data_IF_169501484144
#
_entry.id   IF_169501484144
#
_cell.length_a   1.000
_cell.length_b   1.000
_cell.length_c   1.000
_cell.angle_alpha   90.00
_cell.angle_beta   90.00
_cell.angle_gamma   90.00
#
_symmetry.space_group_name_H-M   'P 1'
#
loop_
_entity.id
_entity.type
_entity.pdbx_description
1 polymer ?
#
# COMPACT_ATOMS: atom_id res chain seq x y z
N UNK A 1 -14.65 17.93 -11.84
CA UNK A 1 -14.34 17.91 -10.82
C UNK A 1 -15.06 18.95 -9.63
N UNK A 2 -15.73 18.32 -8.39
CA UNK A 2 -15.97 18.97 -7.57
C UNK A 2 -15.18 19.98 -7.11
N UNK A 3 -15.15 21.13 -6.71
CA UNK A 3 -14.54 22.14 -5.51
C UNK A 3 -14.22 21.00 -4.09
N UNK A 4 -14.78 20.47 -3.67
CA UNK A 4 -14.29 19.11 -3.22
C UNK A 4 -13.25 18.32 -3.30
N UNK A 5 -13.29 17.39 -4.73
CA UNK A 5 -12.55 17.09 -5.18
C UNK A 5 -11.31 17.23 -5.54
N UNK A 6 -10.95 19.27 -5.86
CA UNK A 6 -9.65 20.01 -6.20
C UNK A 6 -9.13 20.16 -4.42
N UNK A 7 -9.96 20.51 -3.68
CA UNK A 7 -9.55 20.32 -2.66
C UNK A 7 -9.00 19.02 -1.53
N UNK A 8 -9.54 17.81 -1.59
CA UNK A 8 -8.45 16.83 -1.66
C UNK A 8 -7.73 16.94 -2.44
N UNK A 9 -7.52 16.79 -3.68
CA UNK A 9 -6.09 16.71 -4.63
C UNK A 9 -5.13 17.68 -4.54
N UNK A 10 -5.19 18.68 -3.70
CA UNK A 10 -4.54 19.73 -3.91
C UNK A 10 -3.71 19.53 -2.20
N UNK A 11 -4.61 19.54 -1.27
CA UNK A 11 -4.38 19.04 -0.04
C UNK A 11 -3.40 17.52 -0.25
N UNK A 12 -3.26 16.50 -0.49
CA UNK A 12 -2.74 15.49 -0.80
C UNK A 12 -1.30 15.49 -1.73
N UNK A 13 -1.24 16.76 -2.20
CA UNK A 13 -0.80 16.67 -3.03
C UNK A 13 0.78 17.80 -1.73
N UNK A 14 -0.53 18.55 -1.70
CA UNK A 14 1.21 19.46 -0.32
C UNK A 14 1.50 18.53 0.83
N UNK A 15 0.39 17.36 1.34
CA UNK A 15 0.55 16.68 2.33
C UNK A 15 2.07 15.75 2.13
N UNK A 16 1.58 15.39 0.72
CA UNK A 16 2.83 14.65 0.07
C UNK A 16 4.35 15.10 -0.10
N UNK A 17 4.34 16.39 0.18
CA UNK A 17 5.47 16.95 -0.01
C UNK A 17 6.05 17.74 0.91
N UNK A 18 4.83 18.29 2.29
CA UNK A 18 5.45 19.21 3.01
C UNK A 18 5.50 18.09 4.43
N UNK A 19 4.69 17.21 4.58
CA UNK A 19 3.88 16.57 5.15
C UNK A 19 2.67 16.98 5.66
N UNK A 20 1.83 15.95 6.86
CA UNK A 20 0.44 16.97 7.49
C UNK A 20 0.61 17.89 8.30
N UNK A 21 1.86 17.74 9.61
CA UNK A 21 2.03 19.45 10.48
C UNK A 21 2.61 20.61 9.62
N UNK A 22 2.95 19.99 8.53
CA UNK A 22 3.85 20.90 7.78
C UNK A 22 3.14 21.70 6.80
N UNK A 23 1.69 21.49 6.51
CA UNK A 23 0.57 21.68 5.74
C UNK A 23 -0.56 22.76 6.42
N UNK A 24 -0.92 23.52 5.96
CA UNK A 24 -2.39 24.87 6.63
C UNK A 24 -3.04 24.70 5.88
N UNK A 25 -4.80 24.81 6.73
CA UNK A 25 -5.71 25.28 5.38
C UNK A 25 -6.06 26.33 4.31
N UNK A 26 -4.36 27.06 4.87
CA UNK A 26 -4.18 28.30 3.62
C UNK A 26 -3.39 28.18 2.78
N UNK A 27 -2.36 27.24 3.09
CA UNK A 27 -1.73 26.77 2.33
C UNK A 27 -2.30 25.60 1.22
N UNK A 28 -3.47 25.53 1.44
CA UNK A 28 -4.43 24.35 0.45
C UNK A 28 -5.18 25.35 -0.06
N UNK A 29 -5.90 26.16 0.72
CA UNK A 29 -6.71 27.69 -0.06
C UNK A 29 -5.88 27.84 -1.51
N UNK A 30 -5.12 28.85 -0.72
CA UNK A 30 -4.27 29.52 -1.81
C UNK A 30 -4.03 29.37 -3.02
N UNK A 31 -3.39 27.84 -3.86
CA UNK A 31 -3.42 27.79 -4.57
C UNK A 31 -4.41 27.53 -5.60
N UNK A 32 -5.83 27.17 -4.94
CA UNK A 32 -7.48 26.76 -5.58
C UNK A 32 -7.82 27.63 -5.84
N UNK A 33 -7.36 29.50 -5.53
CA UNK A 33 -7.67 30.45 -5.59
C UNK A 33 -8.84 30.98 -4.88
N UNK A 34 -9.36 30.05 -3.75
CA UNK A 34 -10.70 30.35 -2.81
C UNK A 34 -10.06 31.02 -1.73
N UNK A 35 -10.45 31.48 -0.67
CA UNK A 35 -10.86 32.33 0.52
C UNK A 35 -10.89 30.94 1.90
N UNK A 36 -9.98 30.85 2.93
CA UNK A 36 -9.72 30.09 3.89
C UNK A 36 -11.47 29.93 4.56
N UNK A 37 -12.22 30.66 4.43
CA UNK A 37 -13.64 31.00 4.79
C UNK A 37 -14.55 29.66 3.78
N UNK A 38 -14.23 29.87 2.53
CA UNK A 38 -14.68 29.01 1.12
C UNK A 38 -14.32 27.50 1.95
N UNK A 39 -12.85 27.61 2.10
CA UNK A 39 -12.64 25.99 2.26
C UNK A 39 -13.61 25.39 3.49
N UNK A 40 -13.48 26.04 4.31
CA UNK A 40 -14.13 25.64 5.83
C UNK A 40 -15.96 25.41 5.72
N UNK A 41 -16.07 25.56 4.49
CA UNK A 41 -17.58 25.26 4.00
C UNK A 41 -17.45 23.64 3.35
N UNK A 42 -16.20 23.52 3.01
CA UNK A 42 -16.31 22.17 2.56
C UNK A 42 -15.89 20.90 3.38
N UNK A 43 -14.80 21.71 4.40
CA UNK A 43 -13.63 20.74 5.38
C UNK A 43 -14.00 21.12 6.42
N UNK A 44 -14.24 20.59 8.10
CA UNK A 44 -14.18 21.38 9.03
C UNK A 44 -13.02 21.58 9.30
N UNK A 45 -12.15 20.36 9.28
CA UNK A 45 -10.95 20.86 9.69
C UNK A 45 -9.64 20.46 8.84
N UNK A 46 -8.32 20.73 8.41
CA UNK A 46 -7.27 19.84 8.27
C UNK A 46 -7.53 18.41 8.48
N UNK A 47 -7.58 17.75 9.46
CA UNK A 47 -8.05 16.46 10.02
C UNK A 47 -8.92 15.73 8.94
N UNK A 48 -10.23 16.82 8.66
CA UNK A 48 -10.86 16.11 8.37
C UNK A 48 -10.59 15.65 6.62
N UNK A 49 -9.69 16.49 6.24
CA UNK A 49 -9.13 16.28 4.67
C UNK A 49 -8.52 15.25 4.53
N UNK A 50 -7.59 15.34 5.63
CA UNK A 50 -6.66 14.32 5.76
C UNK A 50 -7.50 12.64 6.10
N UNK A 51 -8.10 12.22 6.82
CA UNK A 51 -9.23 11.46 7.35
C UNK A 51 -9.95 10.68 5.55
N UNK A 52 -10.49 11.73 5.04
CA UNK A 52 -11.14 11.72 3.73
C UNK A 52 -10.50 11.26 2.71
N UNK A 53 -8.77 11.81 2.42
CA UNK A 53 -7.84 11.43 1.64
C UNK A 53 -7.92 9.55 1.92
N UNK A 54 -7.40 9.32 3.25
CA UNK A 54 -6.82 8.09 3.59
C UNK A 54 -8.41 7.02 3.25
N UNK A 55 -9.32 7.32 3.52
CA UNK A 55 -10.61 6.48 3.20
C UNK A 55 -10.74 6.52 1.96
N UNK A 56 -10.71 7.53 0.99
CA UNK A 56 -10.60 7.17 -0.28
C UNK A 56 -9.56 6.10 -0.89
N UNK A 57 -8.37 6.54 -0.44
CA UNK A 57 -7.20 5.70 -0.61
C UNK A 57 -7.10 4.14 0.02
N UNK A 58 -8.22 3.58 0.85
CA UNK A 58 -8.85 2.51 1.22
C UNK A 58 -9.35 2.20 0.44
N UNK A 59 -10.48 2.28 -0.18
CA UNK A 59 -11.44 2.21 -1.00
C UNK A 59 -10.43 1.81 -2.77
N UNK A 60 -9.78 2.48 -3.08
CA UNK A 60 -9.17 2.16 -4.40
C UNK A 60 -7.76 0.84 -3.79
N UNK A 61 -7.55 0.54 -2.96
CA UNK A 61 -6.29 -0.43 -2.87
C UNK A 61 -6.93 -1.34 -2.98
N UNK A 62 -8.63 -1.49 -2.03
CA UNK A 62 -9.13 -2.90 -2.50
C UNK A 62 -9.55 -3.03 -3.76
N UNK A 63 -10.07 -1.99 -4.23
CA UNK A 63 -10.56 -2.23 -5.97
C UNK A 63 -9.23 -2.38 -6.46
N UNK A 64 -7.92 -2.52 -6.13
CA UNK A 64 -6.72 -2.90 -6.92
C UNK A 64 -6.48 -4.15 -6.81
N UNK A 65 -6.53 -4.68 -4.92
CA UNK A 65 -6.66 -6.31 -5.00
C UNK A 65 -7.57 -7.14 -5.24
N UNK A 66 -8.88 -6.71 -5.43
CA UNK A 66 -9.81 -7.19 -6.34
C UNK A 66 -9.52 -7.45 -8.06
N UNK A 67 -8.89 -6.59 -8.17
CA UNK A 67 -8.12 -6.64 -10.00
C UNK A 67 -6.93 -7.71 -9.89
N UNK A 68 -6.26 -7.54 -8.99
CA UNK A 68 -5.64 -8.54 -9.13
C UNK A 68 -5.61 -9.75 -8.70
N UNK A 69 -7.09 -10.06 -8.24
CA UNK A 69 -7.28 -11.28 -7.65
C UNK A 69 -6.89 -11.80 -6.39
N UNK A 70 -6.20 -10.71 -5.49
CA UNK A 70 -5.99 -10.61 -4.41
C UNK A 70 -6.97 -9.77 -3.41
N UNK A 71 -7.30 -10.60 -2.07
CA UNK A 71 -7.81 -10.01 -1.07
C UNK A 71 -7.36 -9.80 0.44
N UNK A 72 -6.23 -9.18 0.29
CA UNK A 72 -6.43 -8.58 1.90
C UNK A 72 -7.10 -7.99 2.77
N UNK A 73 -7.89 -9.02 3.34
CA UNK A 73 -8.73 -8.66 4.51
C UNK A 73 -8.20 -7.91 5.46
N UNK A 74 -8.46 -6.52 5.57
CA UNK A 74 -8.14 -5.53 7.06
C UNK A 74 -8.14 -5.92 8.51
N UNK A 75 -9.30 -6.92 8.30
CA UNK A 75 -9.67 -7.37 9.71
C UNK A 75 -9.16 -9.21 9.59
N UNK A 76 -8.59 -9.23 11.45
CA UNK A 76 -7.81 -10.33 11.25
C UNK A 76 -8.64 -11.14 11.73
N UNK A 77 -10.36 -10.74 11.72
CA UNK A 77 -10.95 -11.81 12.45
C UNK A 77 -11.65 -12.66 10.43
N UNK A 78 -11.12 -11.75 9.83
CA UNK A 78 -11.76 -12.52 8.10
C UNK A 78 -11.14 -13.67 7.70
N UNK A 79 -11.98 -14.57 7.33
CA UNK A 79 -11.37 -16.01 6.53
C UNK A 79 -11.21 -15.21 5.58
N UNK A 80 -9.66 -15.92 4.97
CA UNK A 80 -8.96 -15.37 4.09
C UNK A 80 -9.83 -15.90 2.61
N UNK A 81 -10.45 -15.52 1.69
CA UNK A 81 -11.25 -15.73 0.21
C UNK A 81 -10.65 -17.20 -0.35
N UNK A 82 -11.76 -18.05 -0.25
CA UNK A 82 -10.86 -19.12 -0.59
C UNK A 82 -10.51 -19.11 -2.10
N UNK A 83 -11.10 -18.62 -3.03
CA UNK A 83 -10.55 -17.83 -4.26
C UNK A 83 -8.63 -17.52 -3.98
N UNK A 84 -8.57 -16.72 -3.56
CA UNK A 84 -6.78 -16.24 -3.28
C UNK A 84 -6.29 -17.82 -3.43
N UNK A 85 -6.35 -18.60 -2.43
CA UNK A 85 -6.18 -19.52 -2.15
C UNK A 85 -6.01 -20.82 -3.35
N UNK A 86 -6.89 -20.75 -4.07
CA UNK A 86 -7.15 -21.54 -4.90
C UNK A 86 -6.65 -20.77 -6.50
N UNK A 87 -6.24 -19.53 -6.69
CA UNK A 87 -5.29 -19.10 -7.24
C UNK A 87 -4.09 -19.18 -7.46
N UNK A 88 -3.73 -19.24 -5.65
CA UNK A 88 -2.14 -19.04 -6.03
C UNK A 88 -1.69 -21.01 -5.75
N UNK A 89 -2.82 -21.90 -5.52
CA UNK A 89 -2.44 -22.98 -5.98
C UNK A 89 -1.70 -23.68 -7.08
N UNK A 90 -3.18 -22.52 -7.92
CA UNK A 90 -2.89 -22.92 -9.52
C UNK A 90 -1.91 -22.18 -10.53
N UNK A 91 -1.16 -21.14 -10.01
CA UNK A 91 -0.70 -19.94 -9.99
C UNK A 91 0.83 -20.64 -10.84
N UNK A 92 1.45 -20.28 -11.77
CA UNK A 92 2.91 -20.37 -12.39
C UNK A 92 3.70 -19.41 -11.64
N UNK A 93 5.08 -20.06 -11.62
CA UNK A 93 5.81 -19.11 -10.71
C UNK A 93 5.50 -17.57 -11.86
N UNK A 94 6.11 -17.72 -13.45
CA UNK A 94 5.10 -16.74 -14.18
C UNK A 94 4.50 -15.19 -13.39
N UNK A 95 3.59 -16.34 -13.42
CA UNK A 95 2.16 -15.87 -12.64
C UNK A 95 1.84 -15.26 -11.92
N UNK A 96 2.80 -15.67 -10.72
CA UNK A 96 3.37 -15.24 -9.69
C UNK A 96 4.31 -14.02 -9.51
N UNK A 97 5.35 -14.01 -10.08
CA UNK A 97 6.26 -12.90 -10.64
C UNK A 97 5.38 -11.72 -10.71
N UNK A 98 4.54 -11.82 -11.92
CA UNK A 98 3.66 -10.98 -12.61
C UNK A 98 2.46 -10.20 -11.79
N UNK A 99 2.30 -11.22 -10.67
CA UNK A 99 0.56 -10.82 -9.60
C UNK A 99 1.74 -9.78 -8.61
N UNK A 100 2.83 -9.84 -8.20
CA UNK A 100 3.77 -9.19 -7.25
C UNK A 100 4.23 -7.87 -7.74
N UNK A 101 4.62 -8.09 -9.32
CA UNK A 101 5.30 -6.97 -9.67
C UNK A 101 4.12 -6.23 -10.39
N UNK A 102 2.79 -6.53 -10.69
CA UNK A 102 2.00 -5.25 -11.41
C UNK A 102 1.37 -4.72 -10.16
N UNK A 103 1.28 -5.36 -8.91
CA UNK A 103 1.05 -5.09 -7.56
C UNK A 103 2.14 -3.70 -7.08
N UNK A 104 3.52 -3.99 -7.23
CA UNK A 104 4.55 -3.27 -7.53
C UNK A 104 4.51 -2.20 -7.91
N UNK A 105 4.11 -2.23 -9.12
CA UNK A 105 4.07 -1.28 -10.42
C UNK A 105 3.13 0.13 -10.41
N UNK A 106 1.81 -0.91 -10.10
CA UNK A 106 0.64 0.26 -9.45
C UNK A 106 0.85 0.90 -8.75
N UNK A 107 1.39 0.73 -7.17
CA UNK A 107 1.54 1.28 -6.09
C UNK A 107 2.94 2.12 -6.47
N UNK A 108 3.17 1.73 -7.39
CA UNK A 108 4.73 2.84 -7.57
C UNK A 108 4.68 3.83 -8.86
N UNK A 109 3.53 3.51 -9.35
CA UNK A 109 3.24 4.67 -10.77
C UNK A 109 2.02 5.39 -10.67
N UNK A 110 0.79 5.02 -9.75
CA UNK A 110 -0.16 5.25 -9.73
C UNK A 110 -0.31 6.59 -8.55
N UNK A 111 -0.43 7.65 -9.15
CA UNK A 111 -0.16 8.99 -8.84
C UNK A 111 -0.59 9.29 -7.12
N UNK A 112 -2.02 9.02 -7.07
CA UNK A 112 -2.63 9.35 -5.93
C UNK A 112 -2.22 7.98 -4.81
N UNK A 113 -1.93 6.70 -4.71
CA UNK A 113 -1.07 5.77 -3.89
C UNK A 113 0.45 6.49 -3.33
N UNK A 114 0.91 6.40 -4.65
CA UNK A 114 2.62 6.97 -4.40
C UNK A 114 2.19 8.64 -3.15
N UNK A 115 1.19 9.46 -3.50
CA UNK A 115 1.24 10.69 -2.98
C UNK A 115 0.23 10.23 -1.35
N UNK A 116 0.04 9.59 -1.09
CA UNK A 116 -0.88 8.61 0.07
C UNK A 116 0.53 8.06 0.56
N UNK A 117 1.24 7.05 -0.03
CA UNK A 117 2.49 7.00 1.07
C UNK A 117 3.76 7.70 1.12
N UNK A 118 3.72 8.65 0.51
CA UNK A 118 4.76 9.59 0.64
C UNK A 118 4.30 10.75 1.49
N UNK A 119 3.06 10.85 1.70
CA UNK A 119 2.39 11.74 3.08
C UNK A 119 2.70 11.17 4.28
N UNK A 120 2.42 9.43 4.23
CA UNK A 120 2.14 9.32 5.58
C UNK A 120 4.36 8.55 5.80
N UNK A 121 4.74 8.62 4.72
CA UNK A 121 6.24 8.40 5.30
C UNK A 121 6.73 9.50 6.11
N UNK A 122 6.35 10.68 5.59
CA UNK A 122 7.19 11.79 5.96
C UNK A 122 6.06 12.49 7.17
N UNK A 123 4.91 11.76 7.62
CA UNK A 123 4.42 12.14 8.71
C UNK A 123 4.31 10.92 9.89
N UNK A 124 4.72 10.16 9.50
CA UNK A 124 4.80 8.54 10.81
C UNK A 124 5.77 9.09 11.92
N UNK A 125 6.93 10.05 11.83
CA UNK A 125 7.92 10.70 12.94
C UNK A 125 6.89 11.52 13.61
N UNK A 126 5.61 12.37 13.34
CA UNK A 126 4.58 14.07 13.81
C UNK A 126 4.30 13.14 15.00
N UNK A 127 3.27 12.29 14.77
CA UNK A 127 2.57 12.20 16.16
C UNK A 127 2.94 10.25 15.89
N UNK A 128 2.06 9.97 17.20
CA UNK A 128 2.02 7.72 17.88
C UNK A 128 0.87 8.09 16.87
N UNK A 129 -0.22 8.72 16.04
CA UNK A 129 -1.34 8.13 15.37
C UNK A 129 -1.09 8.37 14.02
N UNK A 130 -0.05 8.85 13.71
CA UNK A 130 0.51 8.61 12.09
C UNK A 130 1.52 7.61 12.15
N UNK A 131 2.30 7.26 12.78
CA UNK A 131 2.84 5.97 12.86
C UNK A 131 2.26 4.75 12.95
N UNK A 132 0.84 4.69 14.32
CA UNK A 132 0.34 3.47 13.83
C UNK A 132 -0.76 3.68 12.64
N UNK A 133 -0.71 4.30 11.91
CA UNK A 133 -1.52 4.31 10.74
C UNK A 133 -0.63 3.94 9.52
N UNK A 134 0.48 4.15 9.68
CA UNK A 134 1.89 3.81 8.44
C UNK A 134 2.13 2.47 9.07
N UNK A 135 2.30 2.11 10.23
CA UNK A 135 2.73 0.41 10.23
C UNK A 135 1.18 -0.24 10.32
N UNK A 136 0.14 -0.22 10.34
CA UNK A 136 -0.86 -0.92 10.26
C UNK A 136 -1.12 -1.07 8.93
N UNK A 137 -0.85 -0.18 7.72
CA UNK A 137 -0.89 -0.13 6.72
C UNK A 137 0.04 -0.71 5.60
N UNK A 138 1.46 -0.48 5.57
CA UNK A 138 2.55 -1.07 5.25
C UNK A 138 2.85 -2.17 5.44
N UNK A 139 3.21 -2.48 6.94
CA UNK A 139 3.43 -3.53 7.42
C UNK A 139 2.76 -4.88 8.37
N UNK A 140 1.39 -4.08 8.52
CA UNK A 140 0.68 -5.44 9.60
C UNK A 140 0.07 -6.12 8.50
N UNK A 141 -0.97 -5.10 7.87
CA UNK A 141 -2.10 -5.54 6.77
C UNK A 141 -1.53 -6.63 6.04
N UNK A 142 -0.34 -6.22 5.00
CA UNK A 142 0.41 -7.37 4.57
C UNK A 142 1.05 -8.30 4.98
N UNK A 143 1.65 -7.90 6.08
CA UNK A 143 2.55 -9.38 7.05
C UNK A 143 1.05 -10.33 7.44
N UNK A 144 -0.35 -9.64 7.91
CA UNK A 144 -1.18 -10.49 8.01
C UNK A 144 -1.79 -11.37 6.76
N UNK A 145 -2.48 -10.83 5.76
CA UNK A 145 -2.39 -11.21 4.14
C UNK A 145 -0.87 -12.65 4.01
N UNK A 146 0.29 -12.44 4.24
CA UNK A 146 1.22 -13.17 3.81
C UNK A 146 1.06 -14.48 4.72
N UNK A 147 1.19 -14.38 5.91
CA UNK A 147 0.80 -15.02 7.01
C UNK A 147 -0.04 -16.06 6.66
N UNK A 148 -1.29 -15.92 6.37
CA UNK A 148 -2.65 -16.46 5.75
C UNK A 148 -2.89 -17.38 4.96
N UNK A 149 -2.20 -16.88 3.71
CA UNK A 149 -1.73 -17.23 2.23
C UNK A 149 -0.94 -18.46 2.77
N UNK A 150 0.20 -18.35 3.27
CA UNK A 150 1.51 -19.21 3.68
C UNK A 150 0.86 -20.93 4.62
N UNK A 151 -0.09 -20.59 5.48
CA UNK A 151 -0.85 -21.32 6.02
C UNK A 151 -1.61 -22.16 5.11
N UNK A 152 -2.17 -21.63 4.22
CA UNK A 152 -3.59 -22.29 3.74
C UNK A 152 -2.67 -23.18 2.47
N UNK A 153 -1.40 -22.37 1.73
CA UNK A 153 -0.84 -23.05 0.73
C UNK A 153 -0.46 -24.41 1.71
N UNK A 154 0.89 -24.21 2.93
CA UNK A 154 1.03 -25.49 3.92
C UNK A 154 0.09 -26.51 4.28
N UNK A 155 -0.76 -26.41 4.47
CA UNK A 155 -1.82 -27.04 5.08
C UNK A 155 -2.54 -28.13 3.35
N UNK A 156 -2.12 -27.05 2.36
CA UNK A 156 -2.29 -28.32 0.90
C UNK A 156 -1.56 -28.67 0.48
N UNK A 157 -0.37 -28.47 1.03
CA UNK A 157 0.88 -29.53 0.62
C UNK A 157 1.43 -28.68 -0.85
N UNK A 158 0.96 -27.39 -0.58
CA UNK A 158 1.94 -26.68 -1.99
C UNK A 158 3.27 -26.48 -1.90
N UNK A 159 3.66 -25.81 -0.55
CA UNK A 159 5.01 -25.45 0.02
C UNK A 159 5.11 -26.30 1.12
N UNK A 160 6.37 -26.47 1.56
CA UNK A 160 7.07 -26.87 2.09
C UNK A 160 6.28 -26.51 4.05
N UNK A 161 6.03 -27.38 4.71
CA UNK A 161 5.49 -27.08 6.34
C UNK A 161 7.04 -25.91 6.95
N UNK A 162 5.78 -24.87 7.75
CA UNK A 162 7.38 -23.76 7.95
C UNK A 162 6.53 -23.10 9.15
N UNK A 163 6.96 -22.25 9.57
CA UNK A 163 6.62 -20.86 10.30
C UNK A 163 6.11 -19.68 9.35
N UNK A 164 4.54 -19.59 9.40
CA UNK A 164 3.80 -18.84 8.39
C UNK A 164 4.10 -17.27 8.59
N UNK A 165 4.74 -16.93 9.66
CA UNK A 165 4.84 -15.84 9.96
C UNK A 165 6.82 -15.01 10.04
N UNK A 166 7.28 -16.41 9.66
CA UNK A 166 8.74 -16.05 9.03
C UNK A 166 8.99 -16.04 7.61
N UNK A 167 7.92 -16.47 7.30
CA UNK A 167 7.74 -16.64 5.42
C UNK A 167 7.16 -15.37 5.13
N UNK A 168 5.92 -14.92 5.65
CA UNK A 168 5.62 -13.87 5.09
C UNK A 168 6.49 -12.30 5.71
N UNK A 169 7.44 -12.72 6.29
CA UNK A 169 8.76 -11.54 6.57
C UNK A 169 9.48 -11.69 5.79
N UNK A 170 9.94 -12.63 5.35
CA UNK A 170 10.89 -12.87 4.39
C UNK A 170 10.41 -12.80 2.74
N UNK A 171 9.26 -13.15 2.73
CA UNK A 171 8.59 -12.49 1.25
C UNK A 171 8.43 -11.28 1.23
N UNK A 172 7.79 -10.79 2.24
CA UNK A 172 7.26 -9.02 2.51
C UNK A 172 8.64 -8.11 1.84
N UNK A 173 9.19 -8.29 3.25
CA UNK A 173 10.41 -7.49 3.11
C UNK A 173 11.66 -6.99 2.49
N UNK A 174 11.94 -7.53 1.65
CA UNK A 174 12.66 -7.11 0.14
C UNK A 174 11.55 -6.50 -1.00
N UNK A 175 10.35 -6.65 -1.12
CA UNK A 175 9.41 -5.78 -1.89
C UNK A 175 9.22 -4.57 -1.20
N UNK A 176 8.73 -4.52 -0.12
CA UNK A 176 8.95 -3.08 0.69
C UNK A 176 9.97 -2.45 0.87
N UNK A 177 11.15 -2.93 0.88
CA UNK A 177 12.74 -2.48 0.44
C UNK A 177 12.88 -1.72 -0.49
N UNK A 178 12.51 -2.36 -1.43
CA UNK A 178 13.08 -2.23 -2.65
C UNK A 178 11.72 -1.10 -3.52
N UNK A 179 10.75 -0.66 -2.49
CA UNK A 179 9.70 -0.02 -3.06
C UNK A 179 10.14 1.41 -2.05
N UNK A 180 10.49 0.94 -1.32
CA UNK A 180 11.55 2.97 -0.49
C UNK A 180 12.98 2.95 -1.26
N UNK A 181 13.49 2.01 -2.18
CA UNK A 181 14.50 2.57 -2.95
C UNK A 181 13.71 3.50 -4.14
N UNK A 182 12.80 2.54 -4.86
CA UNK A 182 12.16 3.72 -5.71
C UNK A 182 12.01 5.05 -5.79
N UNK A 183 10.98 4.73 -4.53
CA UNK A 183 10.30 5.98 -4.30
C UNK A 183 11.71 6.96 -3.89
N UNK A 184 12.47 6.92 -3.51
CA UNK A 184 13.52 7.78 -2.76
C UNK A 184 14.62 8.14 -4.55
N UNK A 185 14.53 7.21 -5.35
CA UNK A 185 15.48 6.85 -6.46
C UNK A 185 14.55 6.91 -7.63
N UNK A 186 13.82 6.98 -8.32
CA UNK A 186 12.99 6.56 -9.14
C UNK A 186 13.74 6.26 -10.42
N UNK A 187 14.91 6.60 -11.07
CA UNK A 187 15.87 6.32 -12.21
C UNK A 187 16.34 4.79 -11.56
N UNK A 188 16.07 4.00 -10.44
CA UNK A 188 16.13 2.62 -10.14
C UNK A 188 15.00 2.05 -10.55
N UNK A 189 13.57 2.67 -11.09
CA UNK A 189 12.70 1.28 -11.11
C UNK A 189 12.74 0.04 -11.58
N UNK A 190 13.62 -0.04 -13.28
CA UNK A 190 14.02 -1.32 -13.73
C UNK A 190 14.53 -2.11 -12.92
N UNK A 191 15.71 -1.75 -11.65
CA UNK A 191 16.55 -2.46 -11.25
C UNK A 191 15.47 -2.73 -9.66
N UNK A 192 14.87 -2.20 -9.30
CA UNK A 192 13.83 -2.26 -7.76
C UNK A 192 12.65 -3.73 -8.97
N UNK A 193 12.60 -3.72 -10.12
CA UNK A 193 11.60 -4.67 -10.73
C UNK A 193 12.27 -5.73 -10.79
N UNK A 194 13.36 -5.84 -11.09
CA UNK A 194 13.95 -7.17 -11.12
C UNK A 194 14.83 -7.81 -9.98
N UNK A 195 14.74 -6.96 -9.44
CA UNK A 195 15.76 -7.36 -7.70
C UNK A 195 14.59 -7.78 -6.92
N UNK A 196 12.89 -7.39 -6.87
CA UNK A 196 11.94 -8.19 -6.94
C UNK A 196 11.42 -9.31 -7.19
N UNK A 197 11.21 -9.52 -9.17
CA UNK A 197 11.10 -10.67 -9.55
C UNK A 197 11.66 -11.84 -9.03
N UNK A 198 13.70 -11.78 -9.20
CA UNK A 198 14.74 -12.36 -8.66
C UNK A 198 14.23 -12.66 -6.95
N UNK A 199 13.79 -12.20 -6.28
CA UNK A 199 13.71 -12.57 -5.03
C UNK A 199 11.92 -13.24 -4.84
N UNK A 200 11.17 -12.96 -5.85
CA UNK A 200 9.92 -14.40 -6.00
C UNK A 200 10.36 -15.66 -6.44
N UNK A 201 11.40 -15.50 -7.14
CA UNK A 201 11.65 -16.67 -8.00
C UNK A 201 12.78 -17.79 -6.91
N UNK A 202 13.73 -16.91 -6.52
CA UNK A 202 14.33 -17.45 -5.27
C UNK A 202 13.66 -18.16 -3.44
N UNK A 203 12.46 -17.14 -3.47
CA UNK A 203 11.32 -17.83 -2.45
C UNK A 203 10.83 -18.79 -3.06
N UNK A 204 10.04 -18.82 -3.86
CA UNK A 204 9.55 -19.90 -4.70
C UNK A 204 10.23 -21.35 -4.43
N UNK A 205 11.45 -21.03 -5.40
CA UNK A 205 12.53 -21.88 -5.10
C UNK A 205 12.76 -22.94 -3.96
N UNK A 206 12.53 -22.22 -2.88
CA UNK A 206 13.34 -22.14 -1.38
C UNK A 206 12.10 -22.88 -1.17
N UNK A 207 10.82 -22.51 -1.31
CA UNK A 207 9.79 -23.17 -0.64
C UNK A 207 8.66 -23.88 -0.87
N UNK A 208 8.93 -24.41 -2.65
CA UNK A 208 8.57 -25.34 -3.43
C UNK A 208 8.69 -26.65 -2.86
N UNK A 209 7.90 -27.85 -2.56
CA UNK A 209 7.79 -29.22 -2.40
C UNK A 209 8.23 -30.20 -3.29
#
# INVERSE_FOLDING_TARGET
MSTKELILNEALKLFSENGYAGTSMSDIAKPLGITKAALYKHFKSKQQIFDEILSESEERFKDIFEELSLHPSSNKNEEMNKNDVDVFSTITLEGLCESVLSFVRFSMNDTYSKQVRRMLTISQFQSKELAEMYTKRYVETMLSYDEKLFENLMDRGIIRKGNSKTLARIFYAPVIMYMGVWDREPDRAKECEKAVRKHVEEFVAMTKM
#
